data_IF_069178736865
#
_entry.id   IF_069178736865
#
_cell.length_a   1.000
_cell.length_b   1.000
_cell.length_c   1.000
_cell.angle_alpha   90.00
_cell.angle_beta   90.00
_cell.angle_gamma   90.00
#
_symmetry.space_group_name_H-M   'P 1'
#
loop_
_entity.id
_entity.type
_entity.pdbx_description
1 polymer ?
#
# COMPACT_ATOMS: atom_id res chain seq x y z
N UNK A 1 -17.05 22.77 -3.24
CA UNK A 1 -16.26 23.43 -4.33
C UNK A 1 -14.97 22.62 -4.44
N UNK A 2 -14.38 21.93 -5.42
CA UNK A 2 -13.31 21.35 -5.34
C UNK A 2 -12.90 22.18 -5.24
N UNK A 3 -11.86 22.41 -4.53
CA UNK A 3 -10.31 23.44 -4.59
C UNK A 3 -9.16 22.62 -5.12
N UNK A 4 -8.58 22.63 -6.52
CA UNK A 4 -7.37 21.70 -6.81
C UNK A 4 -6.30 22.80 -6.89
N UNK A 5 -5.39 21.93 -5.95
CA UNK A 5 -3.97 23.06 -5.97
C UNK A 5 -3.01 22.25 -7.18
N UNK A 6 -2.20 23.18 -7.92
CA UNK A 6 -0.63 22.61 -8.66
C UNK A 6 -0.39 21.95 -7.78
N UNK A 7 0.08 20.45 -8.70
CA UNK A 7 1.74 19.83 -7.93
C UNK A 7 2.66 19.13 -9.11
N UNK A 8 3.55 19.64 -8.78
CA UNK A 8 5.02 18.73 -9.66
C UNK A 8 4.33 17.47 -10.13
N UNK A 9 4.90 17.38 -11.51
CA UNK A 9 4.98 15.97 -11.78
C UNK A 9 5.62 14.91 -11.05
N UNK A 10 7.15 15.02 -10.76
CA UNK A 10 7.63 14.43 -9.73
C UNK A 10 7.12 13.86 -8.49
N UNK A 11 6.71 15.00 -8.13
CA UNK A 11 6.11 14.83 -6.74
C UNK A 11 4.42 13.19 -7.05
N UNK A 12 3.81 14.00 -7.98
CA UNK A 12 2.94 12.52 -8.35
C UNK A 12 3.90 11.16 -8.86
N UNK A 13 5.02 11.22 -9.74
CA UNK A 13 5.58 10.27 -9.74
C UNK A 13 6.13 9.68 -8.30
N UNK A 14 6.22 10.31 -7.34
CA UNK A 14 6.84 9.65 -6.49
C UNK A 14 5.88 9.05 -5.34
N UNK A 15 4.51 9.58 -5.33
CA UNK A 15 3.52 9.04 -5.05
C UNK A 15 3.12 8.04 -5.65
N UNK A 16 3.06 7.98 -6.76
CA UNK A 16 2.83 6.46 -8.09
C UNK A 16 3.69 5.31 -7.61
N UNK A 17 4.88 5.80 -7.03
CA UNK A 17 5.66 4.54 -6.62
C UNK A 17 5.50 4.00 -5.10
N UNK A 18 4.35 4.80 -4.48
CA UNK A 18 5.09 4.22 -2.80
C UNK A 18 4.24 3.14 -2.72
N UNK A 19 5.11 2.14 -2.18
CA UNK A 19 5.38 1.12 -1.69
C UNK A 19 5.05 0.80 -0.08
N UNK A 20 5.11 -0.18 0.32
CA UNK A 20 5.23 -0.72 1.80
C UNK A 20 7.02 -1.02 1.48
N UNK A 21 8.34 -0.44 2.64
CA UNK A 21 9.20 -0.56 2.66
C UNK A 21 9.47 -2.32 2.67
N UNK A 22 10.45 -2.62 2.12
CA UNK A 22 10.78 -4.12 2.06
C UNK A 22 10.77 -4.62 3.31
N UNK A 23 11.34 -4.38 4.31
CA UNK A 23 11.03 -5.49 5.39
C UNK A 23 9.60 -5.62 6.12
N UNK A 24 8.82 -4.06 5.64
CA UNK A 24 7.33 -4.56 6.14
C UNK A 24 6.36 -5.44 4.92
N UNK A 25 6.66 -4.89 3.90
CA UNK A 25 6.58 -6.21 2.83
C UNK A 25 6.74 -8.20 3.20
N UNK A 26 7.82 -8.03 3.46
CA UNK A 26 8.40 -9.43 3.58
C UNK A 26 7.65 -9.71 4.76
N UNK A 27 7.33 -8.73 6.02
CA UNK A 27 6.76 -9.22 7.40
C UNK A 27 5.05 -9.39 7.20
N UNK A 28 4.87 -8.56 6.21
CA UNK A 28 3.36 -8.87 5.60
C UNK A 28 3.14 -10.49 4.92
N UNK A 29 4.23 -10.23 4.10
CA UNK A 29 4.13 -11.72 3.58
C UNK A 29 4.17 -13.44 4.46
N UNK A 30 5.08 -13.23 5.05
CA UNK A 30 5.41 -14.34 6.06
C UNK A 30 3.89 -14.47 6.93
N UNK A 31 3.36 -13.41 7.23
CA UNK A 31 2.05 -13.59 7.96
C UNK A 31 1.03 -13.96 7.24
N UNK A 32 1.14 -13.58 6.25
CA UNK A 32 0.02 -14.20 4.93
C UNK A 32 0.39 -15.81 5.13
N UNK A 33 1.75 -15.98 4.92
CA UNK A 33 1.68 -17.82 4.93
C UNK A 33 1.22 -18.43 6.02
N UNK A 34 1.33 -18.04 7.22
CA UNK A 34 1.64 -18.38 8.69
C UNK A 34 -0.07 -18.72 8.77
N UNK A 35 -0.88 -17.07 8.14
CA UNK A 35 -2.47 -17.65 8.48
C UNK A 35 -3.28 -18.24 7.50
N UNK A 36 -2.39 -18.56 6.28
CA UNK A 36 -2.94 -19.22 5.51
C UNK A 36 -2.53 -21.12 5.91
N UNK A 37 -1.80 -21.31 6.82
CA UNK A 37 -1.38 -22.44 7.89
C UNK A 37 -2.18 -22.76 9.10
N UNK A 38 -2.85 -21.54 9.19
CA UNK A 38 -3.47 -21.37 10.99
C UNK A 38 -3.34 -20.64 11.84
N UNK A 39 -1.17 -20.83 12.00
CA UNK A 39 -0.56 -20.68 12.63
C UNK A 39 -0.06 -19.13 13.44
N UNK A 40 -1.20 -18.31 12.94
CA UNK A 40 -1.06 -16.93 13.61
C UNK A 40 -1.86 -16.93 15.02
N UNK A 41 -0.58 -16.34 15.81
CA UNK A 41 -1.04 -15.68 17.52
C UNK A 41 -2.12 -14.74 17.25
N UNK A 42 -2.55 -14.32 17.87
CA UNK A 42 -3.93 -13.14 18.67
C UNK A 42 -2.88 -11.47 17.70
N UNK A 43 -1.66 -11.35 18.35
CA UNK A 43 -0.77 -10.24 17.82
C UNK A 43 -0.26 -10.58 16.67
N UNK A 44 -0.07 -11.57 16.29
CA UNK A 44 0.43 -11.70 14.85
C UNK A 44 -1.11 -11.16 14.09
N UNK A 45 -2.33 -11.93 14.39
CA UNK A 45 -3.16 -11.34 14.00
C UNK A 45 -3.74 -9.97 13.67
N UNK A 46 -3.66 -9.18 14.41
CA UNK A 46 -3.45 -7.60 14.61
C UNK A 46 -2.72 -7.33 13.74
N UNK A 47 -1.12 -7.59 13.88
CA UNK A 47 -0.08 -6.76 12.98
C UNK A 47 -0.55 -7.29 11.50
N UNK A 48 -0.89 -8.82 10.87
CA UNK A 48 -1.51 -8.87 9.92
C UNK A 48 -2.69 -7.81 9.41
N UNK A 49 -3.34 -7.40 10.02
CA UNK A 49 -4.52 -6.35 9.44
C UNK A 49 -4.28 -5.30 9.68
N UNK A 50 -3.37 -4.81 10.63
CA UNK A 50 -3.06 -3.22 10.47
C UNK A 50 -1.62 -2.86 9.00
N UNK A 51 -0.86 -3.99 8.49
CA UNK A 51 -0.43 -4.06 7.34
C UNK A 51 -1.43 -4.52 6.00
N UNK A 52 -1.56 -4.95 5.99
CA UNK A 52 -2.92 -5.22 4.83
C UNK A 52 -3.42 -4.11 5.09
N UNK A 53 -4.38 -3.44 6.28
CA UNK A 53 -5.16 -1.76 6.04
C UNK A 53 -3.87 -0.80 5.30
N UNK A 54 -3.01 -1.00 5.51
CA UNK A 54 -1.99 0.44 5.05
C UNK A 54 -1.47 -0.85 3.71
N UNK A 55 -1.02 -1.46 3.13
CA UNK A 55 -1.19 -2.08 1.90
C UNK A 55 -2.11 -1.57 1.20
N UNK A 56 -3.05 -1.28 1.43
CA UNK A 56 -4.62 -1.19 0.79
C UNK A 56 -4.58 0.31 0.39
N UNK A 57 -4.07 0.82 1.38
CA UNK A 57 -4.60 2.43 1.33
C UNK A 57 -3.56 3.14 0.53
N UNK A 58 -2.43 2.16 0.27
CA UNK A 58 -0.86 2.86 -0.39
C UNK A 58 -1.31 2.47 -1.33
N UNK A 59 -2.03 1.37 -2.11
CA UNK A 59 -2.53 0.87 -3.28
C UNK A 59 -3.53 1.74 -3.82
N UNK A 60 -4.65 2.00 -2.87
CA UNK A 60 -5.54 3.57 -3.51
C UNK A 60 -4.70 4.54 -4.22
N UNK A 61 -3.86 5.34 -3.18
CA UNK A 61 -3.25 6.58 -3.05
C UNK A 61 -2.10 6.36 -4.42
N UNK A 62 -1.94 4.79 -4.98
CA UNK A 62 -1.01 4.77 -5.86
C UNK A 62 -1.83 4.48 -6.98
N UNK A 63 -2.94 4.41 -6.98
CA UNK A 63 -4.17 3.83 -8.26
C UNK A 63 -4.12 5.06 -8.62
N UNK A 64 -4.62 6.19 -7.48
CA UNK A 64 -4.70 7.75 -8.01
C UNK A 64 -4.03 8.67 -8.77
N UNK A 65 -2.62 8.19 -8.12
CA UNK A 65 -1.39 9.03 -9.09
C UNK A 65 -0.91 8.21 -10.16
N UNK A 66 -1.51 6.91 -10.82
CA UNK A 66 -1.55 6.35 -11.94
C UNK A 66 -2.02 6.99 -12.85
N UNK A 67 -3.66 7.06 -12.60
CA UNK A 67 -4.55 7.47 -13.08
C UNK A 67 -4.25 9.16 -13.67
N UNK A 68 -3.88 10.30 -12.88
CA UNK A 68 -3.13 11.18 -12.93
C UNK A 68 -1.90 11.53 -13.77
N UNK A 69 -1.49 10.11 -14.05
CA UNK A 69 -0.34 10.50 -15.15
C UNK A 69 -0.51 9.17 -16.33
N UNK A 70 -1.86 9.25 -16.73
CA UNK A 70 -2.48 8.64 -17.47
C UNK A 70 -1.57 7.13 -17.66
N UNK A 71 -1.36 6.25 -16.58
CA UNK A 71 -0.35 5.19 -16.80
C UNK A 71 -1.42 4.28 -16.41
N UNK A 72 -1.35 3.11 -16.58
CA UNK A 72 -2.19 1.95 -15.93
C UNK A 72 -1.69 1.22 -14.84
N UNK A 73 -2.60 0.73 -13.68
CA UNK A 73 -2.23 0.15 -12.37
C UNK A 73 -1.25 -0.66 -12.80
N UNK A 74 0.00 -1.18 -12.31
CA UNK A 74 0.25 -2.26 -12.36
C UNK A 74 0.27 -3.63 -11.14
#
# INVERSE_FOLDING_TARGET
>A
MSSTIDAPLEWVETVGNLRLPPRADQRLQTLMDRNNEGLLTETERAELESLVELSERLSLVRAEALHLLGRPPK
#
